data_IF_582443180748
#
_entry.id   IF_582443180748
#
_cell.length_a   1.000
_cell.length_b   1.000
_cell.length_c   1.000
_cell.angle_alpha   90.00
_cell.angle_beta   90.00
_cell.angle_gamma   90.00
#
_symmetry.space_group_name_H-M   'P 1'
#
loop_
_entity.id
_entity.type
_entity.pdbx_description
1 polymer ?
#
# COMPACT_ATOMS: atom_id res chain seq x y z
N UNK A 1 5.12 -14.35 -95.80
CA UNK A 1 4.27 -14.05 -94.56
C UNK A 1 5.19 -13.10 -93.19
N UNK A 2 4.58 -11.97 -93.19
CA UNK A 2 3.96 -11.28 -92.22
C UNK A 2 4.15 -11.90 -90.88
N UNK A 3 4.54 -10.63 -89.99
CA UNK A 3 4.33 -9.34 -89.74
C UNK A 3 4.66 -8.60 -88.75
N UNK A 4 5.41 -7.41 -88.24
CA UNK A 4 5.94 -6.63 -87.61
C UNK A 4 4.95 -5.34 -86.83
N UNK A 5 4.60 -6.03 -85.53
CA UNK A 5 3.68 -4.81 -84.79
C UNK A 5 4.27 -4.20 -84.14
N UNK A 6 3.97 -3.09 -83.12
CA UNK A 6 4.27 -1.83 -82.48
C UNK A 6 5.16 -1.81 -81.27
N UNK A 7 5.83 -0.57 -80.83
CA UNK A 7 6.21 -0.07 -79.48
C UNK A 7 5.09 0.37 -78.63
N UNK A 8 5.27 -0.12 -77.31
CA UNK A 8 4.02 0.37 -76.37
C UNK A 8 4.74 1.32 -75.08
N UNK A 9 4.21 2.27 -75.15
CA UNK A 9 4.52 3.40 -74.71
C UNK A 9 4.00 2.99 -72.88
N UNK A 10 5.28 3.82 -71.95
CA UNK A 10 4.82 3.66 -70.24
C UNK A 10 3.64 3.82 -70.14
N UNK A 11 2.44 3.92 -69.89
CA UNK A 11 1.45 4.08 -69.05
C UNK A 11 1.69 4.93 -67.55
N UNK A 12 1.71 5.86 -67.68
CA UNK A 12 1.73 6.54 -65.72
C UNK A 12 0.35 6.11 -65.09
N UNK A 13 0.79 5.60 -64.02
CA UNK A 13 -0.09 5.74 -63.08
C UNK A 13 -0.05 6.70 -62.09
N UNK A 14 -0.57 7.90 -62.00
CA UNK A 14 -0.43 8.38 -60.52
C UNK A 14 -0.75 7.54 -59.23
N UNK A 15 0.50 7.69 -58.85
CA UNK A 15 -0.07 7.55 -57.02
C UNK A 15 -0.04 8.49 -56.28
N UNK A 16 -1.30 8.40 -55.60
CA UNK A 16 -1.49 9.55 -54.58
C UNK A 16 -0.39 9.57 -53.10
N UNK A 17 -0.05 10.64 -52.95
CA UNK A 17 0.81 10.25 -51.53
C UNK A 17 -0.26 9.97 -50.55
N UNK A 18 -0.35 8.98 -50.29
CA UNK A 18 -1.24 8.52 -48.63
C UNK A 18 0.09 8.83 -47.53
N UNK A 19 -0.02 10.10 -47.22
CA UNK A 19 0.74 10.11 -45.76
C UNK A 19 -0.25 9.43 -44.86
N UNK A 20 0.88 8.23 -44.36
CA UNK A 20 0.62 7.23 -43.20
C UNK A 20 1.49 8.18 -42.12
N UNK A 21 0.68 9.19 -41.33
CA UNK A 21 0.95 9.37 -40.38
C UNK A 21 1.10 7.86 -39.40
N UNK A 22 2.28 7.82 -39.03
CA UNK A 22 2.61 6.97 -37.95
C UNK A 22 2.04 7.66 -36.79
N UNK A 23 1.02 7.32 -36.10
CA UNK A 23 1.03 7.85 -34.82
C UNK A 23 2.21 7.14 -33.85
N UNK A 24 3.19 7.42 -33.51
CA UNK A 24 3.86 7.29 -32.52
C UNK A 24 3.25 7.52 -31.29
N UNK A 25 2.39 6.29 -30.86
CA UNK A 25 2.19 6.66 -29.43
C UNK A 25 2.78 6.32 -28.43
N UNK A 26 3.15 7.46 -28.38
CA UNK A 26 4.54 7.89 -27.02
C UNK A 26 3.35 8.10 -25.80
N UNK A 27 3.87 6.62 -25.20
CA UNK A 27 3.54 6.65 -23.89
C UNK A 27 4.27 7.19 -23.35
N UNK A 28 3.70 8.83 -22.88
CA UNK A 28 4.66 9.59 -22.26
C UNK A 28 4.13 9.25 -20.51
N UNK A 29 5.21 8.54 -20.50
CA UNK A 29 5.51 8.17 -18.90
C UNK A 29 5.20 9.21 -17.90
N UNK A 30 4.47 9.55 -16.96
CA UNK A 30 4.64 10.84 -16.54
C UNK A 30 5.50 11.64 -15.58
N UNK A 31 5.77 12.46 -15.85
CA UNK A 31 7.34 12.64 -14.52
C UNK A 31 7.60 12.28 -13.42
N UNK A 32 8.18 11.64 -12.61
CA UNK A 32 8.55 10.91 -11.59
C UNK A 32 7.97 11.51 -10.61
N UNK A 33 7.58 13.20 -10.33
CA UNK A 33 7.26 13.83 -9.61
C UNK A 33 5.61 13.99 -9.38
N UNK A 34 5.36 13.48 -10.90
CA UNK A 34 3.68 13.28 -10.90
C UNK A 34 3.10 12.20 -10.36
N UNK A 35 3.95 10.94 -10.30
CA UNK A 35 3.71 9.47 -10.02
C UNK A 35 3.58 9.78 -8.40
N UNK A 36 4.71 10.21 -7.47
CA UNK A 36 4.94 10.65 -6.33
C UNK A 36 4.00 11.26 -5.43
N UNK A 37 3.60 12.52 -6.27
CA UNK A 37 2.32 13.24 -5.54
C UNK A 37 1.09 12.36 -5.62
N UNK A 38 0.58 11.86 -7.16
CA UNK A 38 -0.48 10.69 -6.92
C UNK A 38 -0.73 9.76 -6.13
N UNK A 39 0.70 9.17 -5.70
CA UNK A 39 0.95 8.24 -4.74
C UNK A 39 1.07 9.15 -3.21
N UNK A 40 1.33 10.23 -3.15
CA UNK A 40 1.00 10.73 -1.64
C UNK A 40 -0.61 11.13 -1.66
N UNK A 41 -1.11 11.73 -2.37
CA UNK A 41 -3.03 12.18 -2.45
C UNK A 41 -3.67 10.72 -1.86
N UNK A 42 -3.26 9.72 -2.77
CA UNK A 42 -4.08 8.58 -2.25
C UNK A 42 -3.18 7.75 -1.09
N UNK A 43 -2.48 8.17 -0.62
CA UNK A 43 -2.54 7.75 1.16
C UNK A 43 -3.58 8.90 2.01
N UNK A 44 -3.31 9.92 1.48
CA UNK A 44 -3.68 10.67 2.03
C UNK A 44 -5.52 10.74 2.26
N UNK A 45 -6.10 9.76 0.73
CA UNK A 45 -7.48 10.12 1.20
C UNK A 45 -7.73 9.06 1.84
N UNK A 46 -6.49 7.66 1.14
CA UNK A 46 -7.19 6.39 2.43
C UNK A 46 -7.44 6.69 4.03
N UNK A 47 -6.14 7.65 4.70
CA UNK A 47 -6.63 7.46 5.80
C UNK A 47 -7.14 9.32 6.07
N UNK A 48 -7.32 9.67 5.31
CA UNK A 48 -8.73 10.35 5.73
C UNK A 48 -10.39 9.66 5.72
N UNK A 49 -10.18 8.93 4.37
CA UNK A 49 -11.29 7.86 4.74
C UNK A 49 -11.59 7.34 5.66
N UNK A 50 -10.26 6.57 5.96
CA UNK A 50 -10.18 5.46 7.28
C UNK A 50 -10.91 6.06 8.47
N UNK A 51 -10.07 7.70 9.23
CA UNK A 51 -10.67 8.90 10.03
C UNK A 51 -11.96 9.04 9.64
N UNK A 52 -12.13 9.28 8.54
CA UNK A 52 -14.12 9.98 8.61
C UNK A 52 -15.16 8.61 9.06
N UNK A 53 -14.80 7.25 9.28
CA UNK A 53 -15.18 6.21 9.70
C UNK A 53 -14.92 5.94 11.73
N UNK A 54 -14.10 7.28 11.59
CA UNK A 54 -14.05 7.01 13.54
C UNK A 54 -15.22 7.02 14.01
N UNK A 55 -15.81 6.67 15.65
CA UNK A 55 -16.76 7.31 15.89
C UNK A 55 -16.51 8.42 16.97
N UNK A 56 -17.57 9.20 17.46
CA UNK A 56 -17.17 10.43 18.14
C UNK A 56 -16.26 10.51 19.47
N UNK A 57 -15.54 10.70 19.59
CA UNK A 57 -13.79 10.92 20.73
C UNK A 57 -14.60 11.22 21.78
N UNK A 58 -15.93 11.89 21.66
CA UNK A 58 -16.78 12.22 23.23
C UNK A 58 -17.57 10.91 23.86
N UNK A 59 -17.28 10.06 22.75
CA UNK A 59 -18.42 9.05 22.97
C UNK A 59 -17.54 7.77 23.55
N UNK A 60 -16.53 7.78 23.36
CA UNK A 60 -15.37 6.89 23.56
C UNK A 60 -14.93 7.26 25.26
N UNK A 61 -14.60 8.53 25.39
CA UNK A 61 -13.99 8.77 26.49
C UNK A 61 -15.36 9.44 27.50
N UNK A 62 -16.34 9.12 27.37
CA UNK A 62 -17.52 9.02 28.21
C UNK A 62 -17.37 8.25 29.94
N UNK A 63 -17.17 8.38 31.05
CA UNK A 63 -16.93 8.43 31.39
C UNK A 63 -18.02 7.40 32.56
N UNK A 64 -19.36 7.93 32.38
CA UNK A 64 -20.64 7.27 32.92
C UNK A 64 -20.32 5.80 32.37
N UNK A 65 -19.92 5.60 31.74
CA UNK A 65 -20.41 4.17 30.71
C UNK A 65 -19.09 3.23 31.07
N UNK A 66 -18.64 3.69 32.12
CA UNK A 66 -17.14 2.47 32.60
C UNK A 66 -17.88 2.09 33.85
N UNK A 67 -18.19 0.86 34.09
CA UNK A 67 -17.52 0.06 35.47
C UNK A 67 -16.62 -1.49 35.16
N UNK A 68 -16.84 -2.29 36.36
CA UNK A 68 -16.33 -3.14 36.68
C UNK A 68 -16.81 -4.33 36.31
N UNK A 69 -16.03 -5.15 35.12
CA UNK A 69 -16.53 -6.19 35.07
C UNK A 69 -16.67 -7.53 35.80
N UNK A 70 -17.73 -8.16 35.91
CA UNK A 70 -18.37 -8.95 37.06
C UNK A 70 -17.34 -10.69 36.78
N UNK A 71 -16.69 -10.97 35.99
CA UNK A 71 -15.99 -11.70 35.74
C UNK A 71 -15.22 -11.87 34.19
N UNK A 72 -13.99 -12.65 34.22
CA UNK A 72 -13.47 -11.86 32.90
C UNK A 72 -14.11 -12.70 31.87
N UNK A 73 -15.18 -13.45 31.87
CA UNK A 73 -15.44 -14.12 30.48
C UNK A 73 -16.61 -12.62 30.49
N UNK A 74 -17.36 -11.92 31.17
CA UNK A 74 -17.77 -10.64 30.69
C UNK A 74 -17.10 -9.71 30.14
N UNK A 75 -15.69 -9.05 30.83
CA UNK A 75 -14.65 -8.66 30.59
C UNK A 75 -14.25 -8.60 29.02
N UNK A 76 -14.29 -9.73 28.83
CA UNK A 76 -13.91 -10.54 27.29
C UNK A 76 -15.16 -10.25 26.34
N UNK A 77 -16.39 -10.14 26.68
CA UNK A 77 -17.48 -10.31 25.93
C UNK A 77 -17.71 -8.57 25.67
N UNK A 78 -17.15 -7.86 26.69
CA UNK A 78 -17.15 -6.14 26.17
C UNK A 78 -16.53 -5.79 25.68
N UNK A 79 -15.26 -6.62 25.36
CA UNK A 79 -14.07 -6.38 25.11
C UNK A 79 -14.37 -6.22 23.45
N UNK A 80 -14.81 -7.55 23.14
CA UNK A 80 -15.26 -8.08 21.90
C UNK A 80 -16.23 -7.27 21.13
N UNK A 81 -17.15 -6.78 21.62
CA UNK A 81 -18.03 -5.77 21.41
C UNK A 81 -17.98 -4.43 21.46
N UNK A 82 -16.97 -4.03 22.25
CA UNK A 82 -16.54 -2.60 22.23
C UNK A 82 -15.29 -2.38 20.91
N UNK A 83 -14.25 -3.33 20.60
CA UNK A 83 -13.63 -3.52 19.78
C UNK A 83 -14.28 -3.24 17.91
N UNK A 84 -15.11 -4.28 18.30
CA UNK A 84 -16.00 -4.56 16.64
C UNK A 84 -16.04 -2.68 16.67
N UNK A 85 -16.95 -1.91 17.78
CA UNK A 85 -17.31 -0.76 17.69
C UNK A 85 -16.71 0.16 17.03
N UNK A 86 -15.70 0.25 18.18
CA UNK A 86 -14.57 1.77 18.35
C UNK A 86 -13.29 1.31 17.48
N UNK A 87 -13.67 0.35 16.40
CA UNK A 87 -12.35 -0.20 15.89
C UNK A 87 -11.08 1.06 15.02
N UNK A 88 -12.27 1.93 14.64
CA UNK A 88 -10.90 2.58 13.96
C UNK A 88 -10.54 3.84 15.05
N UNK A 89 -11.11 4.11 15.97
CA UNK A 89 -10.66 4.83 17.30
C UNK A 89 -9.44 4.10 18.03
N UNK A 90 -9.75 2.73 18.49
CA UNK A 90 -8.82 1.82 19.03
C UNK A 90 -7.57 2.09 18.10
N UNK A 91 -7.41 1.79 16.75
CA UNK A 91 -6.16 1.50 15.71
C UNK A 91 -5.56 2.99 15.70
N UNK A 92 -6.42 4.22 15.38
CA UNK A 92 -6.16 5.83 16.09
C UNK A 92 -5.25 5.55 17.13
N UNK A 93 -5.71 5.04 18.23
CA UNK A 93 -5.28 5.20 19.93
C UNK A 93 -3.45 4.98 19.64
N UNK A 94 -3.50 3.32 19.26
CA UNK A 94 -2.57 2.29 18.78
C UNK A 94 -1.35 3.11 18.48
N UNK A 95 -2.15 3.50 16.91
CA UNK A 95 -0.95 4.46 15.78
C UNK A 95 -0.48 5.75 16.87
N UNK A 96 -1.10 6.20 17.63
CA UNK A 96 -0.78 7.40 18.63
C UNK A 96 0.42 7.14 19.48
N UNK A 97 0.01 5.87 20.35
CA UNK A 97 0.98 5.49 21.02
C UNK A 97 2.10 5.04 20.66
N UNK A 98 2.03 4.37 19.23
CA UNK A 98 3.64 3.85 18.70
C UNK A 98 4.26 5.36 17.82
N UNK A 99 3.34 6.40 17.40
CA UNK A 99 4.39 7.79 17.34
C UNK A 99 4.94 8.73 18.11
N UNK A 100 4.19 8.33 19.65
CA UNK A 100 5.12 9.16 20.66
C UNK A 100 5.72 8.76 20.93
N UNK A 101 6.01 7.11 21.27
CA UNK A 101 7.18 6.48 21.16
C UNK A 101 8.41 6.37 19.93
N UNK A 102 7.77 6.71 19.28
CA UNK A 102 9.12 6.62 18.16
C UNK A 102 9.44 8.25 18.22
N UNK A 103 8.83 9.34 18.39
CA UNK A 103 9.07 10.63 18.47
C UNK A 103 10.27 10.95 19.77
N UNK A 104 9.87 9.89 20.91
CA UNK A 104 10.58 10.15 22.02
C UNK A 104 12.03 9.36 21.91
N UNK A 105 11.90 8.70 21.34
CA UNK A 105 13.29 7.69 20.43
C UNK A 105 13.84 8.27 19.27
N UNK A 106 14.95 9.29 19.32
CA UNK A 106 15.10 10.08 18.13
C UNK A 106 16.08 8.96 17.33
N UNK A 107 16.69 8.20 17.85
CA UNK A 107 18.02 7.31 17.28
C UNK A 107 16.79 6.33 16.12
N UNK A 108 16.07 5.72 17.23
CA UNK A 108 15.31 4.86 16.41
C UNK A 108 14.49 5.43 15.53
N UNK A 109 14.04 6.72 15.28
CA UNK A 109 13.60 7.18 14.38
C UNK A 109 14.37 7.67 13.31
N UNK A 110 15.49 8.38 13.58
CA UNK A 110 16.67 8.48 12.51
C UNK A 110 16.88 6.70 12.13
N UNK A 111 17.06 5.78 12.45
CA UNK A 111 17.56 4.61 11.86
C UNK A 111 16.39 3.67 11.18
N UNK A 112 14.89 4.43 11.37
CA UNK A 112 13.67 4.17 10.54
C UNK A 112 13.75 4.93 9.35
N UNK A 113 13.64 6.72 9.28
CA UNK A 113 14.34 7.29 8.55
C UNK A 113 15.24 7.10 7.45
N UNK A 114 16.58 6.92 8.19
CA UNK A 114 17.25 6.21 7.17
C UNK A 114 17.59 5.04 6.10
N UNK A 115 16.62 4.25 6.73
CA UNK A 115 16.25 2.86 6.04
C UNK A 115 15.28 3.22 5.31
N UNK A 116 14.34 4.06 5.59
CA UNK A 116 13.31 3.77 4.60
C UNK A 116 13.70 5.10 3.27
N UNK A 117 14.56 5.98 3.75
CA UNK A 117 15.00 6.99 2.41
C UNK A 117 16.27 5.87 1.34
N UNK A 118 16.57 4.98 2.02
CA UNK A 118 17.41 3.85 1.29
C UNK A 118 16.73 3.39 0.36
N UNK A 119 15.15 2.65 0.87
CA UNK A 119 13.69 2.26 0.13
C UNK A 119 13.52 2.81 -0.70
N UNK A 120 13.16 4.21 -0.95
CA UNK A 120 12.98 5.31 -1.94
C UNK A 120 13.58 5.36 -2.68
N UNK A 121 15.15 5.66 -2.14
CA UNK A 121 16.15 5.85 -3.68
C UNK A 121 16.10 5.03 -4.34
N UNK A 122 16.34 3.63 -3.80
CA UNK A 122 16.79 2.16 -4.54
C UNK A 122 15.39 2.08 -5.35
N UNK A 123 13.85 2.15 -4.66
CA UNK A 123 13.09 1.66 -5.80
C UNK A 123 11.59 2.59 -6.40
N UNK A 124 11.76 4.05 -5.62
CA UNK A 124 11.42 5.10 -6.56
C UNK A 124 11.92 6.33 -7.01
N UNK A 125 13.32 6.29 -6.83
CA UNK A 125 13.90 7.80 -7.70
C UNK A 125 14.82 7.23 -8.34
N UNK A 126 15.21 5.51 -7.90
CA UNK A 126 16.14 5.30 -9.30
C UNK A 126 15.42 5.07 -10.63
N UNK A 127 15.90 5.10 -11.68
CA UNK A 127 15.22 4.60 -12.77
C UNK A 127 15.44 2.83 -13.05
N UNK A 128 14.62 2.47 -13.27
CA UNK A 128 14.57 0.73 -13.77
C UNK A 128 16.10 0.06 -14.42
N UNK A 129 16.14 1.17 -15.53
CA UNK A 129 17.16 0.81 -16.19
C UNK A 129 18.60 0.73 -15.62
N UNK A 130 19.01 1.47 -14.83
CA UNK A 130 20.25 1.36 -14.44
C UNK A 130 20.44 0.49 -13.12
N UNK A 131 21.71 -0.19 -13.44
CA UNK A 131 22.00 -1.22 -12.01
C UNK A 131 22.65 0.17 -11.04
N UNK A 132 22.69 -0.82 -9.58
CA UNK A 132 23.00 -0.38 -8.57
C UNK A 132 24.67 -0.38 -8.69
N UNK A 133 25.84 0.74 -8.76
CA UNK A 133 26.77 0.03 -8.92
C UNK A 133 28.16 0.46 -7.66
N UNK A 134 28.16 -0.29 -6.71
CA UNK A 134 28.76 0.19 -5.49
C UNK A 134 30.21 -0.59 -5.74
N UNK A 135 30.86 0.54 -5.53
CA UNK A 135 33.07 0.09 -5.24
C UNK A 135 33.46 -0.83 -7.14
N UNK A 136 32.72 0.23 -7.75
CA UNK A 136 32.84 -0.61 -9.25
C UNK A 136 32.51 -1.51 -9.54
N UNK A 137 31.84 -2.32 -9.06
CA UNK A 137 30.81 -3.80 -9.63
C UNK A 137 29.25 -3.31 -9.52
N UNK A 138 28.79 -3.64 -10.26
CA UNK A 138 27.28 -3.87 -10.90
C UNK A 138 26.42 -4.88 -9.78
N UNK A 139 25.95 -4.67 -9.46
CA UNK A 139 24.44 -5.34 -8.38
C UNK A 139 23.15 -5.65 -9.05
N UNK A 140 22.70 -6.34 -9.40
CA UNK A 140 21.43 -7.43 -9.78
C UNK A 140 20.52 -6.49 -9.13
N UNK A 141 19.50 -6.69 -9.48
CA UNK A 141 18.34 -6.15 -8.61
C UNK A 141 18.24 -7.06 -7.76
N UNK A 142 18.25 -8.44 -7.77
CA UNK A 142 17.78 -9.22 -6.52
C UNK A 142 19.12 -9.38 -5.36
N UNK A 143 20.16 -9.33 -6.14
CA UNK A 143 21.24 -8.43 -4.65
C UNK A 143 21.02 -7.38 -4.16
N UNK A 144 20.43 -6.36 -4.69
CA UNK A 144 20.27 -5.14 -4.17
C UNK A 144 19.23 -5.31 -2.92
N UNK A 145 18.39 -5.74 -3.44
CA UNK A 145 16.87 -6.35 -2.29
C UNK A 145 17.14 -7.23 -1.35
N UNK A 146 18.36 -8.31 -1.76
CA UNK A 146 18.66 -9.27 -0.91
C UNK A 146 19.86 -8.52 0.69
N UNK A 147 20.49 -7.31 -0.29
CA UNK A 147 21.28 -6.47 0.93
C UNK A 147 20.49 -5.43 1.32
N UNK A 148 19.66 -4.89 1.22
CA UNK A 148 18.53 -3.87 1.88
C UNK A 148 18.21 -4.76 2.45
N UNK A 149 17.61 -5.85 2.12
CA UNK A 149 16.70 -6.91 3.35
C UNK A 149 17.57 -7.08 4.72
N UNK A 150 19.13 -7.28 4.19
CA UNK A 150 19.77 -7.67 5.55
C UNK A 150 19.96 -6.73 6.06
N UNK A 151 20.55 -5.35 5.38
CA UNK A 151 20.57 -4.32 5.93
C UNK A 151 19.32 -4.19 7.16
N UNK A 152 18.30 -4.27 6.20
CA UNK A 152 17.06 -3.69 7.67
C UNK A 152 17.17 -4.57 8.65
N UNK A 153 17.26 -6.00 8.71
CA UNK A 153 17.09 -6.78 9.43
C UNK A 153 18.08 -6.52 10.77
N UNK A 154 19.38 -6.25 10.35
CA UNK A 154 20.65 -5.86 10.97
C UNK A 154 20.25 -4.70 11.81
N UNK A 155 19.67 -3.48 10.94
CA UNK A 155 19.36 -1.95 11.68
C UNK A 155 18.38 -2.58 12.54
N UNK A 156 17.16 -2.76 12.64
CA UNK A 156 16.36 -3.71 13.24
C UNK A 156 16.91 -3.90 14.56
N UNK A 157 17.76 -5.37 14.42
CA UNK A 157 18.06 -6.46 15.96
C UNK A 157 19.30 -5.05 16.29
N UNK A 158 20.38 -4.87 15.82
CA UNK A 158 21.14 -4.08 16.62
C UNK A 158 20.91 -2.73 16.99
N UNK A 159 19.39 -2.28 16.94
CA UNK A 159 19.25 -0.95 17.51
C UNK A 159 17.66 -1.23 18.49
N UNK A 160 17.80 -0.15 19.22
CA UNK A 160 16.33 -0.12 19.99
C UNK A 160 14.78 -0.14 18.70
N UNK A 161 14.86 -0.20 17.51
CA UNK A 161 13.88 -0.15 16.96
C UNK A 161 12.96 -1.13 17.67
N UNK A 162 12.86 -2.33 17.82
CA UNK A 162 12.25 -3.49 18.24
C UNK A 162 11.62 -3.14 19.06
N UNK A 163 12.48 -3.19 20.39
CA UNK A 163 11.94 -2.86 21.62
C UNK A 163 10.94 -1.97 21.87
N UNK A 164 11.56 -0.84 21.33
CA UNK A 164 10.49 0.47 20.66
C UNK A 164 9.42 0.34 20.31
N UNK A 165 9.31 -0.08 19.32
CA UNK A 165 8.11 -0.56 18.72
C UNK A 165 7.52 -1.30 19.59
N UNK A 166 7.76 -2.81 19.73
CA UNK A 166 6.89 -3.93 20.92
C UNK A 166 6.62 -3.08 22.18
N UNK A 167 7.31 -2.58 22.85
CA UNK A 167 6.81 -1.70 24.15
C UNK A 167 5.72 -0.51 23.63
N UNK A 168 5.56 0.03 23.00
CA UNK A 168 5.09 0.77 22.11
C UNK A 168 3.10 0.17 22.18
N UNK A 169 3.78 -1.23 21.05
CA UNK A 169 2.63 -1.83 20.75
C UNK A 169 1.82 -2.32 21.84
N UNK A 170 2.62 -3.22 22.92
CA UNK A 170 2.22 -3.65 24.11
C UNK A 170 0.94 -2.76 25.31
N UNK A 171 2.04 -1.77 25.64
CA UNK A 171 1.02 -0.22 25.89
C UNK A 171 -0.20 -0.03 25.14
N UNK A 172 -0.16 0.17 23.92
CA UNK A 172 -1.47 0.60 23.19
C UNK A 172 -2.32 -0.23 23.48
N UNK A 173 -2.25 -1.52 22.94
CA UNK A 173 -2.96 -2.67 23.25
C UNK A 173 -3.13 -2.98 24.69
N UNK A 174 -2.77 -3.01 25.44
CA UNK A 174 -3.16 -2.50 27.19
C UNK A 174 -4.36 -1.62 27.63
N UNK A 175 -3.81 -0.73 26.78
CA UNK A 175 -5.27 0.64 27.15
C UNK A 175 -6.26 0.36 26.27
N UNK A 176 -6.28 -0.36 25.10
CA UNK A 176 -7.76 -0.53 24.23
C UNK A 176 -8.10 -1.32 24.87
N UNK A 177 -7.60 -2.88 25.31
CA UNK A 177 -8.21 -3.95 26.00
C UNK A 177 -8.73 -3.33 27.69
N UNK A 178 -7.66 -2.13 28.24
CA UNK A 178 -8.45 -1.82 29.31
C UNK A 178 -9.80 -0.88 29.10
N UNK A 179 -9.94 0.05 27.99
CA UNK A 179 -11.22 0.62 27.75
C UNK A 179 -11.99 -0.68 27.56
N UNK A 180 -11.55 -1.02 26.43
CA UNK A 180 -13.06 -2.18 26.06
C UNK A 180 -13.26 -3.25 26.91
N UNK A 181 -12.38 -3.43 28.11
CA UNK A 181 -12.91 -4.71 29.12
C UNK A 181 -13.67 -4.22 30.24
N UNK A 182 -13.28 -2.86 30.46
CA UNK A 182 -14.29 -1.73 31.46
C UNK A 182 -16.00 -1.16 30.84
N UNK A 183 -15.84 -0.23 29.40
CA UNK A 183 -16.56 0.15 28.85
C UNK A 183 -17.66 -0.72 28.76
N UNK A 184 -19.28 -0.42 29.37
CA UNK A 184 -20.09 -0.91 29.15
C UNK A 184 -20.76 -0.94 28.03
N UNK A 185 -21.01 -1.70 27.01
CA UNK A 185 -21.83 -1.63 25.85
C UNK A 185 -23.29 -1.47 25.94
N UNK A 186 -23.58 -0.51 25.84
CA UNK A 186 -25.05 0.13 25.64
C UNK A 186 -25.78 -0.51 24.39
N UNK A 187 -27.04 -0.53 24.41
CA UNK A 187 -27.93 -0.92 22.82
C UNK A 187 -27.70 -0.51 21.71
N UNK A 188 -26.47 0.19 21.83
CA UNK A 188 -25.94 1.06 20.95
C UNK A 188 -25.60 0.07 19.66
N UNK A 189 -25.86 -1.24 19.54
CA UNK A 189 -25.59 -2.64 18.99
C UNK A 189 -26.49 -2.81 17.69
N UNK A 190 -27.50 -2.15 18.08
CA UNK A 190 -28.57 -2.18 16.96
C UNK A 190 -28.83 -1.57 15.93
N UNK A 191 -28.15 -0.52 15.89
CA UNK A 191 -27.75 0.07 14.38
C UNK A 191 -26.57 0.12 13.74
N UNK A 192 -25.75 -1.01 14.45
CA UNK A 192 -24.72 -0.92 13.51
C UNK A 192 -23.84 -2.23 13.32
N UNK A 193 -25.18 -3.38 13.18
CA UNK A 193 -24.78 -4.31 12.35
C UNK A 193 -25.13 -4.59 11.39
N UNK A 194 -25.97 -3.69 10.73
CA UNK A 194 -26.02 -3.32 9.03
C UNK A 194 -24.66 -3.19 8.39
N UNK A 195 -24.00 -1.85 9.21
CA UNK A 195 -22.74 -1.59 8.91
C UNK A 195 -21.16 -2.70 9.18
N UNK A 196 -21.56 -3.05 9.85
CA UNK A 196 -20.31 -4.22 9.80
C UNK A 196 -19.57 -5.66 8.67
N UNK A 197 -21.34 -5.80 7.67
CA UNK A 197 -21.02 -6.92 6.82
C UNK A 197 -20.45 -6.08 5.17
N UNK A 198 -20.14 -4.34 5.86
CA UNK A 198 -19.34 -3.98 4.23
C UNK A 198 -17.81 -3.98 4.54
N UNK A 199 -17.65 -4.06 5.85
CA UNK A 199 -15.38 -3.65 5.95
C UNK A 199 -14.69 -4.32 6.05
N UNK A 200 -15.03 -5.99 6.24
CA UNK A 200 -13.87 -6.65 5.46
C UNK A 200 -13.35 -6.98 4.37
N UNK A 201 -13.74 -6.33 3.08
CA UNK A 201 -13.83 -6.26 1.79
C UNK A 201 -12.83 -5.31 1.53
N UNK A 202 -11.90 -4.06 2.13
CA UNK A 202 -11.32 -3.08 2.10
C UNK A 202 -9.85 -3.23 2.08
N UNK A 203 -9.78 -3.48 3.40
CA UNK A 203 -8.07 -3.91 3.52
C UNK A 203 -7.28 -4.97 2.50
N UNK A 204 -7.88 -6.20 2.00
CA UNK A 204 -7.92 -7.09 1.55
C UNK A 204 -7.71 -7.15 0.07
N UNK A 205 -8.84 -6.79 -0.69
CA UNK A 205 -9.11 -5.46 -1.87
C UNK A 205 -7.18 -5.36 -2.79
N UNK A 206 -6.74 -4.98 -2.06
CA UNK A 206 -5.03 -4.73 -2.75
C UNK A 206 -4.34 -5.76 -2.44
N UNK A 207 -4.13 -6.46 -1.61
CA UNK A 207 -3.87 -8.41 -2.16
C UNK A 207 -4.42 -8.96 -3.39
N UNK A 208 -5.56 -8.57 -3.84
CA UNK A 208 -6.54 -9.40 -5.06
C UNK A 208 -6.28 -8.62 -5.86
N UNK A 209 -6.08 -7.51 -6.08
CA UNK A 209 -5.67 -6.57 -7.00
C UNK A 209 -4.31 -7.03 -7.61
N UNK A 210 -3.47 -7.15 -6.77
CA UNK A 210 -1.84 -7.72 -7.23
C UNK A 210 -2.07 -8.99 -7.96
N UNK A 211 -2.70 -9.56 -7.26
CA UNK A 211 -2.54 -11.20 -7.57
C UNK A 211 -3.45 -11.43 -8.53
N UNK A 212 -4.41 -10.69 -9.23
CA UNK A 212 -5.10 -10.61 -10.87
C UNK A 212 -4.48 -9.84 -11.97
N UNK A 213 -3.73 -9.06 -11.40
CA UNK A 213 -2.56 -8.42 -12.54
C UNK A 213 -1.70 -9.68 -13.01
N UNK A 214 -1.22 -10.26 -11.90
CA UNK A 214 -0.47 -11.42 -12.51
C UNK A 214 -0.78 -12.58 -13.09
N UNK A 215 -2.01 -13.18 -12.86
CA UNK A 215 -2.55 -13.29 -13.79
C UNK A 215 -3.15 -13.22 -15.23
N UNK A 216 -3.12 -11.84 -15.30
CA UNK A 216 -3.88 -11.48 -16.68
C UNK A 216 -2.28 -11.28 -17.17
N UNK A 217 -1.16 -10.90 -16.74
CA UNK A 217 0.07 -11.46 -17.77
C UNK A 217 0.39 -12.61 -17.90
N UNK A 218 0.04 -13.40 -17.25
CA UNK A 218 0.60 -15.11 -17.64
C UNK A 218 -0.38 -15.87 -18.89
N UNK A 219 -1.94 -15.20 -19.04
CA UNK A 219 -2.84 -15.46 -20.03
C UNK A 219 -2.54 -15.16 -21.14
N UNK A 220 -1.98 -13.78 -21.25
CA UNK A 220 -0.93 -13.63 -22.82
C UNK A 220 -0.13 -13.96 -23.23
N UNK A 221 0.39 -14.68 -22.70
CA UNK A 221 1.88 -15.46 -23.36
C UNK A 221 1.59 -16.83 -24.27
N UNK A 222 0.72 -16.84 -24.38
CA UNK A 222 0.29 -18.85 -25.03
C UNK A 222 -0.02 -18.27 -26.41
N UNK A 223 1.22 -19.27 -27.45
CA UNK A 223 1.06 -18.56 -28.91
C UNK A 223 0.09 -19.71 -29.08
N UNK A 224 -0.58 -19.34 -30.25
CA UNK A 224 -1.63 -20.38 -30.90
C UNK A 224 -0.73 -21.64 -31.57
N UNK A 225 -1.84 -22.73 -31.82
CA UNK A 225 -1.01 -23.58 -32.26
C UNK A 225 -0.79 -23.44 -33.89
N UNK A 226 0.83 -23.96 -34.54
CA UNK A 226 0.85 -24.15 -36.08
C UNK A 226 -0.30 -25.43 -36.58
N UNK A 227 -1.01 -24.73 -37.46
CA UNK A 227 -1.36 -25.86 -38.83
C UNK A 227 -0.27 -25.71 -39.50
#
# INVERSE_FOLDING_TARGET
MASSAPPILPTSVPTIPTTVTAATTTTTQPPPTTAVRAFISRIHDQVNSGLSQRRPWSELIDRSAFSKPESLSDATSRLRKNYSYFRVNYLALISATLAVSLIAHPFSLLTLATLLAAWCFLYLFKPADQPLILFGREFSDKETLGLLLVVSVFAVFLTSVGSVLMSALVVGVAIVCAHGAFRVPEDLFLDDQDSANGVSVGFLSFLGAATKTAAAASASSVPPPRV
#
